data_IF_182317967660
#
_entry.id   IF_182317967660
#
_cell.length_a   1.000
_cell.length_b   1.000
_cell.length_c   1.000
_cell.angle_alpha   90.00
_cell.angle_beta   90.00
_cell.angle_gamma   90.00
#
_symmetry.space_group_name_H-M   'P 1'
#
loop_
_entity.id
_entity.type
_entity.pdbx_description
1 polymer ?
#
# COMPACT_ATOMS: atom_id res chain seq x y z
N UNK A 1 25.86 -16.04 3.78
CA UNK A 1 25.26 -14.76 3.46
C UNK A 1 24.60 -14.77 2.21
N UNK A 2 23.64 -13.64 1.98
CA UNK A 2 23.08 -13.95 0.52
C UNK A 2 24.47 -13.17 -0.68
N UNK A 3 24.71 -13.76 -1.30
CA UNK A 3 25.86 -13.37 -2.21
C UNK A 3 24.95 -12.75 -3.51
N UNK A 4 24.87 -11.74 -4.19
CA UNK A 4 24.61 -11.31 -5.53
C UNK A 4 25.48 -11.43 -6.37
N UNK A 5 24.68 -11.13 -7.28
CA UNK A 5 25.27 -11.88 -9.20
C UNK A 5 26.34 -10.68 -9.32
N UNK A 6 27.58 -11.14 -9.61
CA UNK A 6 28.50 -9.75 -10.17
C UNK A 6 27.81 -8.98 -11.31
N UNK A 7 27.17 -9.43 -11.92
CA UNK A 7 26.07 -8.63 -13.40
C UNK A 7 24.28 -8.26 -12.96
N UNK A 8 24.14 -8.26 -11.45
CA UNK A 8 22.98 -7.64 -11.16
C UNK A 8 23.34 -6.08 -10.81
N UNK A 9 22.46 -5.46 -12.10
CA UNK A 9 21.58 -4.15 -11.74
C UNK A 9 20.94 -3.82 -10.92
N UNK A 10 21.21 -2.37 -10.03
CA UNK A 10 20.34 -2.37 -9.02
C UNK A 10 19.50 -1.01 -9.64
N UNK A 11 18.57 0.01 -9.68
CA UNK A 11 17.52 0.99 -10.14
C UNK A 11 17.21 1.30 -9.00
N UNK A 12 17.56 1.80 -8.22
CA UNK A 12 16.92 2.93 -7.13
C UNK A 12 15.73 4.09 -7.57
N UNK A 13 15.17 3.61 -6.67
CA UNK A 13 13.19 4.54 -6.90
C UNK A 13 13.10 5.32 -5.62
N UNK A 14 12.07 5.94 -5.91
CA UNK A 14 11.22 6.71 -5.09
C UNK A 14 9.98 6.06 -4.95
N UNK A 15 9.21 5.99 -3.63
CA UNK A 15 7.74 5.58 -3.55
C UNK A 15 6.93 6.68 -4.32
N UNK A 16 6.31 6.75 -5.01
CA UNK A 16 5.18 7.48 -6.34
C UNK A 16 4.95 9.25 -4.95
N UNK A 17 4.05 8.67 -4.00
CA UNK A 17 3.67 9.72 -2.93
C UNK A 17 4.68 10.73 -2.43
N UNK A 18 6.04 9.58 -1.87
CA UNK A 18 7.15 10.23 -1.41
C UNK A 18 7.69 10.87 -2.25
N UNK A 19 7.97 10.64 -3.69
CA UNK A 19 8.95 11.51 -4.41
C UNK A 19 8.29 12.69 -4.74
N UNK A 20 6.47 12.67 -4.54
CA UNK A 20 5.64 14.05 -4.87
C UNK A 20 6.19 15.12 -4.16
N UNK A 21 6.24 14.71 -2.54
CA UNK A 21 7.27 15.45 -1.92
C UNK A 21 8.58 15.90 -2.46
N UNK A 22 9.20 15.73 -2.91
CA UNK A 22 10.40 16.28 -3.42
C UNK A 22 10.41 17.24 -4.29
N UNK A 23 11.75 17.76 -4.55
CA UNK A 23 12.28 18.86 -5.30
C UNK A 23 11.68 18.41 -6.98
N UNK A 24 11.45 19.16 -7.83
CA UNK A 24 10.87 18.67 -9.24
C UNK A 24 12.03 18.02 -10.19
N UNK A 25 13.48 18.13 -9.59
CA UNK A 25 14.19 17.56 -10.61
C UNK A 25 14.55 16.15 -9.90
N UNK A 26 14.40 15.54 -8.84
CA UNK A 26 14.16 14.08 -8.22
C UNK A 26 12.79 13.50 -9.27
N UNK A 27 12.20 13.93 -9.92
CA UNK A 27 10.87 13.78 -10.36
C UNK A 27 11.51 12.46 -11.54
N UNK A 28 12.13 13.21 -12.58
CA UNK A 28 12.65 12.32 -14.06
C UNK A 28 14.00 11.40 -13.26
N UNK A 29 14.15 11.70 -12.14
CA UNK A 29 15.72 10.68 -12.10
C UNK A 29 15.22 9.26 -11.04
N UNK A 30 13.91 9.54 -10.43
CA UNK A 30 13.85 8.60 -9.51
C UNK A 30 12.17 7.83 -9.47
N UNK A 31 11.35 8.03 -10.59
CA UNK A 31 10.06 8.06 -10.51
C UNK A 31 9.78 6.28 -10.76
N UNK A 32 8.73 5.59 -10.24
CA UNK A 32 8.82 4.39 -10.77
C UNK A 32 7.50 4.69 -12.42
N UNK A 33 7.80 5.48 -12.33
CA UNK A 33 6.50 5.82 -13.87
C UNK A 33 7.93 5.68 -15.04
N UNK A 34 8.94 5.92 -14.71
CA UNK A 34 10.34 5.35 -15.87
C UNK A 34 11.16 3.96 -16.21
N UNK A 35 10.85 3.36 -14.25
CA UNK A 35 11.87 1.58 -14.25
C UNK A 35 10.88 0.81 -15.03
N UNK A 36 11.30 0.00 -15.75
CA UNK A 36 11.24 -1.18 -16.30
C UNK A 36 10.76 -2.26 -15.39
N UNK A 37 9.42 -3.00 -15.81
CA UNK A 37 9.07 -3.99 -15.19
C UNK A 37 8.53 -3.58 -13.56
N UNK A 38 8.31 -1.92 -13.47
CA UNK A 38 7.82 -1.51 -11.98
C UNK A 38 6.13 -1.15 -12.61
N UNK A 39 5.15 -2.06 -11.54
CA UNK A 39 3.98 -2.27 -11.87
C UNK A 39 3.59 -0.36 -11.44
N UNK A 40 2.07 0.27 -12.07
CA UNK A 40 1.50 1.51 -11.96
C UNK A 40 1.09 0.97 -10.45
N UNK A 41 1.50 2.14 -9.61
CA UNK A 41 0.88 1.95 -8.30
C UNK A 41 -0.08 3.21 -8.22
N UNK A 42 -0.73 3.08 -7.62
CA UNK A 42 -1.40 4.51 -6.75
C UNK A 42 -0.15 4.99 -5.75
N UNK A 43 0.26 5.97 -5.44
CA UNK A 43 1.16 6.33 -4.59
C UNK A 43 -0.25 6.31 -3.09
N UNK A 44 -1.14 6.47 -2.87
CA UNK A 44 -2.21 6.57 -1.78
C UNK A 44 -3.29 5.64 -1.35
N UNK A 45 -2.62 4.68 -1.76
CA UNK A 45 -3.35 2.91 -1.60
C UNK A 45 -3.77 2.74 -0.05
N UNK A 46 -2.67 3.06 0.71
CA UNK A 46 -2.97 3.08 2.15
C UNK A 46 -4.54 3.53 2.55
N UNK A 47 -4.30 4.99 2.72
CA UNK A 47 -5.45 5.74 2.74
C UNK A 47 -6.79 5.49 2.44
N UNK A 48 -7.27 4.88 1.08
CA UNK A 48 -7.72 4.93 0.47
C UNK A 48 -8.78 3.39 0.60
N UNK A 49 -7.82 2.68 1.28
CA UNK A 49 -7.92 1.27 1.67
C UNK A 49 -8.34 1.20 3.01
N UNK A 50 -7.81 2.25 3.70
CA UNK A 50 -8.33 2.36 5.75
C UNK A 50 -9.58 3.44 5.48
N UNK A 51 -9.57 4.15 4.43
CA UNK A 51 -11.14 5.10 4.58
C UNK A 51 -12.68 4.49 5.25
N UNK A 52 -12.55 3.30 4.46
CA UNK A 52 -13.68 2.47 4.84
C UNK A 52 -13.69 2.09 6.58
N UNK A 53 -12.67 1.79 7.11
CA UNK A 53 -12.93 1.90 8.54
C UNK A 53 -13.48 2.97 9.53
N UNK A 54 -13.92 4.04 8.53
CA UNK A 54 -14.08 5.24 9.59
C UNK A 54 -15.78 5.16 9.76
N UNK A 55 -16.66 4.19 8.78
CA UNK A 55 -17.84 3.33 9.34
C UNK A 55 -18.03 3.21 10.26
N UNK A 56 -16.89 2.00 10.94
CA UNK A 56 -16.99 1.39 12.20
C UNK A 56 -15.82 2.09 13.50
N UNK A 57 -15.17 2.81 13.15
CA UNK A 57 -14.44 4.11 14.32
C UNK A 57 -15.38 4.46 15.30
N UNK A 58 -16.53 4.81 15.59
CA UNK A 58 -17.43 4.79 16.69
C UNK A 58 -18.15 3.43 17.03
N UNK A 59 -17.81 2.08 16.72
CA UNK A 59 -18.56 1.02 17.17
C UNK A 59 -17.46 0.60 18.24
N UNK A 60 -15.92 0.90 17.82
CA UNK A 60 -14.65 0.46 18.32
C UNK A 60 -14.69 1.26 19.70
N UNK A 61 -14.79 2.50 19.36
CA UNK A 61 -14.15 3.80 20.75
C UNK A 61 -15.11 2.95 22.43
N UNK A 62 -16.26 1.95 22.28
CA UNK A 62 -16.40 1.52 23.57
C UNK A 62 -15.80 0.42 23.79
N UNK A 63 -14.95 -0.46 22.87
CA UNK A 63 -14.72 -1.78 23.20
C UNK A 63 -13.23 -1.41 24.19
N UNK A 64 -13.41 -2.74 24.57
CA UNK A 64 -11.90 -3.01 25.13
C UNK A 64 -10.69 -3.59 24.28
N UNK A 65 -9.59 -3.35 24.76
CA UNK A 65 -8.44 -3.01 23.95
C UNK A 65 -8.45 -4.66 22.60
N UNK A 66 -8.50 -5.52 23.28
CA UNK A 66 -8.72 -7.03 22.63
C UNK A 66 -9.62 -7.02 21.53
N UNK A 67 -10.93 -6.77 22.16
CA UNK A 67 -11.81 -7.03 20.93
C UNK A 67 -11.86 -5.61 20.31
N UNK A 68 -11.64 -4.72 20.54
CA UNK A 68 -11.11 -3.32 19.20
C UNK A 68 -10.39 -3.91 18.51
N UNK A 69 -9.11 -4.48 18.77
CA UNK A 69 -8.43 -5.20 17.81
C UNK A 69 -8.62 -6.58 16.85
N UNK A 70 -9.60 -7.22 17.65
CA UNK A 70 -9.95 -8.21 16.85
C UNK A 70 -11.36 -7.89 15.83
N UNK A 71 -11.91 -7.06 16.49
CA UNK A 71 -12.96 -6.49 15.32
C UNK A 71 -12.61 -5.51 13.85
N UNK A 72 -11.70 -5.19 14.08
CA UNK A 72 -10.73 -4.02 13.42
C UNK A 72 -10.13 -5.47 12.21
N UNK A 73 -9.60 -6.47 12.43
CA UNK A 73 -8.67 -7.51 12.03
C UNK A 73 -10.08 -7.96 11.17
N UNK A 74 -11.03 -8.75 11.98
CA UNK A 74 -12.21 -8.83 11.24
C UNK A 74 -12.75 -8.36 9.83
N UNK A 75 -12.77 -6.72 10.41
CA UNK A 75 -13.11 -5.97 8.95
C UNK A 75 -12.25 -5.81 7.85
N UNK A 76 -10.72 -5.86 8.38
CA UNK A 76 -9.80 -5.96 7.57
C UNK A 76 -9.49 -6.88 6.78
N UNK A 77 -9.81 -8.17 7.38
CA UNK A 77 -10.25 -9.37 6.62
C UNK A 77 -10.86 -9.84 5.96
N UNK A 78 -12.47 -9.45 5.89
CA UNK A 78 -13.69 -8.98 4.96
C UNK A 78 -13.22 -8.40 4.23
N UNK A 79 -12.83 -6.98 4.02
CA UNK A 79 -12.17 -6.44 3.02
C UNK A 79 -11.25 -6.81 2.11
N UNK A 80 -10.10 -7.85 2.56
CA UNK A 80 -9.28 -8.59 1.50
C UNK A 80 -10.05 -9.78 1.03
N UNK A 81 -10.87 -10.49 1.66
CA UNK A 81 -11.80 -11.31 1.06
C UNK A 81 -12.07 -10.91 -0.10
N UNK A 82 -13.14 -9.89 -0.09
CA UNK A 82 -14.22 -9.11 -0.90
C UNK A 82 -13.28 -8.98 -2.44
N UNK A 83 -12.14 -8.41 -1.87
CA UNK A 83 -10.84 -7.99 -3.17
C UNK A 83 -10.56 -9.69 -3.95
N UNK A 84 -10.31 -10.86 -3.07
CA UNK A 84 -9.75 -11.74 -3.61
C UNK A 84 -10.82 -12.62 -4.27
N UNK A 85 -12.34 -12.07 -3.92
CA UNK A 85 -13.19 -13.03 -4.76
C UNK A 85 -14.19 -12.36 -5.30
N UNK A 86 -13.33 -10.67 -6.11
CA UNK A 86 -14.05 -9.64 -6.83
C UNK A 86 -12.68 -9.87 -7.81
N UNK A 87 -11.76 -9.82 -7.59
CA UNK A 87 -10.95 -10.15 -8.74
C UNK A 87 -11.15 -10.82 -9.86
N UNK A 88 -10.85 -10.39 -11.02
CA UNK A 88 -11.42 -10.49 -12.44
C UNK A 88 -13.01 -11.40 -12.73
N UNK A 89 -14.10 -10.50 -11.59
CA UNK A 89 -14.91 -10.13 -12.11
C UNK A 89 -15.57 -8.75 -12.37
N UNK A 90 -15.41 -8.78 -14.17
CA UNK A 90 -16.17 -8.07 -14.85
C UNK A 90 -17.86 -7.50 -14.67
#
# INVERSE_FOLDING_TARGET
FLELWESLEITGAVGKWHLAAHIAECFSKFTLNFVEGAGQVDGEILETLWSPLDEVAGLTQAMSIAHHQEFLDACINDSNWWKIIRIGRN
#
